data_IF_765615793761
#
_entry.id   IF_765615793761
#
_cell.length_a   1.000
_cell.length_b   1.000
_cell.length_c   1.000
_cell.angle_alpha   90.00
_cell.angle_beta   90.00
_cell.angle_gamma   90.00
#
_symmetry.space_group_name_H-M   'P 1'
#
loop_
_entity.id
_entity.type
_entity.pdbx_description
1 polymer ?
#
# COMPACT_ATOMS: atom_id res chain seq x y z
N UNK A 1 -14.66 17.56 -11.70
CA UNK A 1 -15.45 16.30 -12.15
C UNK A 1 -14.42 15.14 -12.54
N UNK A 2 -14.78 13.75 -12.45
CA UNK A 2 -13.83 13.25 -12.67
C UNK A 2 -14.14 12.39 -14.44
N UNK A 3 -13.61 12.38 -15.35
CA UNK A 3 -14.50 12.66 -16.86
C UNK A 3 -14.20 10.93 -16.97
N UNK A 4 -14.85 10.84 -17.74
CA UNK A 4 -15.14 9.17 -18.64
C UNK A 4 -13.63 9.08 -18.89
N UNK A 5 -13.14 7.62 -18.23
CA UNK A 5 -12.01 7.03 -18.42
C UNK A 5 -12.12 6.08 -19.45
N UNK A 6 -11.48 5.85 -20.57
CA UNK A 6 -11.62 4.88 -21.58
C UNK A 6 -10.66 3.76 -20.68
N UNK A 7 -12.16 2.69 -21.25
CA UNK A 7 -11.83 1.30 -20.04
C UNK A 7 -10.87 0.23 -20.02
N UNK A 8 -9.70 0.88 -21.38
CA UNK A 8 -8.36 0.12 -21.34
C UNK A 8 -7.39 0.54 -20.61
N UNK A 9 -7.67 1.07 -19.39
CA UNK A 9 -7.13 1.04 -18.13
C UNK A 9 -7.12 -0.67 -17.72
N UNK A 10 -5.95 -1.57 -17.82
CA UNK A 10 -6.06 -2.27 -17.04
C UNK A 10 -6.74 -2.39 -16.30
N UNK A 11 -7.46 -2.89 -14.98
CA UNK A 11 -8.11 -2.96 -14.26
C UNK A 11 -6.66 -3.48 -12.88
N UNK A 12 -6.36 -2.40 -12.37
CA UNK A 12 -5.47 -2.48 -11.30
C UNK A 12 -5.95 -3.53 -10.11
N UNK A 13 -6.43 -4.68 -10.39
CA UNK A 13 -7.44 -5.91 -9.49
C UNK A 13 -6.59 -7.30 -9.92
N UNK A 14 -5.75 -7.19 -8.41
CA UNK A 14 -5.30 -8.47 -8.25
C UNK A 14 -6.49 -9.15 -7.63
N UNK A 15 -7.04 -9.78 -7.81
CA UNK A 15 -8.51 -10.59 -7.44
C UNK A 15 -7.87 -11.68 -5.88
N UNK A 16 -6.80 -11.61 -5.81
CA UNK A 16 -6.36 -12.35 -4.75
C UNK A 16 -5.17 -11.75 -3.86
N UNK A 17 -4.58 -12.69 -2.87
CA UNK A 17 -3.51 -11.56 -2.09
C UNK A 17 -2.50 -11.74 -3.00
N UNK A 18 -1.19 -10.25 -3.34
CA UNK A 18 -0.14 -11.27 -3.77
C UNK A 18 0.56 -12.18 -2.95
N UNK A 19 0.17 -12.26 -1.94
CA UNK A 19 1.01 -13.05 -0.62
C UNK A 19 0.75 -15.16 -1.27
N UNK A 20 -0.34 -14.94 -2.05
CA UNK A 20 -0.92 -16.58 -2.40
C UNK A 20 -0.57 -17.00 -3.77
N UNK A 21 0.48 -15.87 -4.61
CA UNK A 21 0.85 -15.85 -5.87
C UNK A 21 2.66 -16.06 -5.37
N UNK A 22 3.28 -15.62 -4.59
CA UNK A 22 4.37 -15.99 -3.89
C UNK A 22 4.88 -17.13 -3.32
N UNK A 23 5.68 -17.98 -3.56
CA UNK A 23 6.63 -19.45 -3.12
C UNK A 23 6.37 -19.22 -1.56
N UNK A 24 6.91 -19.80 -0.70
CA UNK A 24 6.98 -19.63 0.89
C UNK A 24 8.78 -18.76 1.17
N UNK A 25 9.54 -19.28 0.07
CA UNK A 25 10.94 -19.42 -0.27
C UNK A 25 11.27 -17.94 -0.48
N UNK A 26 10.57 -17.21 -1.17
CA UNK A 26 10.45 -16.05 -2.03
C UNK A 26 11.02 -14.53 -1.13
N UNK A 27 12.61 -13.84 -1.94
CA UNK A 27 12.81 -13.16 -1.13
C UNK A 27 11.87 -11.82 -0.50
N UNK A 28 10.80 -11.06 -1.17
CA UNK A 28 9.77 -10.48 -0.62
C UNK A 28 9.12 -10.80 0.59
N UNK A 29 8.92 -12.17 0.95
CA UNK A 29 8.38 -12.95 1.96
C UNK A 29 9.31 -13.10 3.11
N UNK A 30 10.21 -13.14 3.04
CA UNK A 30 11.52 -13.23 3.76
C UNK A 30 11.53 -11.51 4.39
N UNK A 31 11.84 -10.64 3.48
CA UNK A 31 11.78 -9.38 4.32
C UNK A 31 10.50 -8.99 4.60
N UNK A 32 9.30 -9.33 3.85
CA UNK A 32 8.14 -9.22 5.08
C UNK A 32 8.33 -9.53 6.64
N UNK A 33 8.89 -10.30 6.64
CA UNK A 33 8.82 -11.10 8.13
C UNK A 33 9.58 -10.14 9.01
N UNK A 34 10.83 -9.38 8.54
CA UNK A 34 11.56 -8.85 9.50
C UNK A 34 11.86 -7.01 8.72
N UNK A 35 10.96 -6.77 7.70
CA UNK A 35 10.80 -5.05 7.94
C UNK A 35 9.31 -4.85 8.73
N UNK A 36 9.80 -4.09 9.69
CA UNK A 36 8.75 -3.51 10.62
C UNK A 36 8.44 -1.96 10.02
N UNK A 37 7.67 -1.77 10.37
CA UNK A 37 7.15 -0.09 9.69
C UNK A 37 6.22 0.19 10.59
N UNK A 38 5.75 -0.19 11.60
CA UNK A 38 4.78 0.15 12.60
C UNK A 38 5.01 1.30 13.10
N UNK A 39 6.15 1.80 12.96
CA UNK A 39 6.80 3.42 13.61
C UNK A 39 5.51 4.57 12.32
N UNK A 40 5.97 4.02 11.04
CA UNK A 40 5.80 5.14 9.94
C UNK A 40 4.46 6.34 10.00
N UNK A 41 3.57 5.32 10.85
CA UNK A 41 2.10 6.04 10.87
C UNK A 41 2.43 7.51 11.97
N UNK A 42 3.18 7.46 13.04
CA UNK A 42 4.03 8.31 13.91
C UNK A 42 5.05 9.18 13.76
N UNK A 43 5.57 8.91 12.43
CA UNK A 43 6.52 9.71 12.24
C UNK A 43 5.89 10.59 11.36
N UNK A 44 4.88 9.77 10.53
CA UNK A 44 4.15 11.07 9.38
C UNK A 44 3.32 12.08 9.92
N UNK A 45 2.50 11.42 11.26
CA UNK A 45 1.11 12.32 11.61
C UNK A 45 0.84 13.25 11.51
N UNK A 46 2.62 14.43 11.76
CA UNK A 46 2.27 15.94 11.59
C UNK A 46 2.23 16.61 10.25
N UNK A 47 2.47 15.83 9.50
CA UNK A 47 2.48 15.93 8.09
C UNK A 47 0.67 15.76 7.29
N UNK A 48 -0.26 15.58 8.42
CA UNK A 48 -1.51 15.13 7.93
C UNK A 48 -2.11 16.10 9.20
N UNK A 49 -3.41 16.81 8.40
CA UNK A 49 -4.18 17.41 9.47
C UNK A 49 -5.34 16.22 9.98
N UNK A 50 -5.21 16.39 11.74
CA UNK A 50 -6.09 15.47 12.59
C UNK A 50 -7.40 16.20 11.89
N UNK A 51 -7.76 16.73 11.72
CA UNK A 51 -9.46 17.18 11.48
C UNK A 51 -10.05 17.16 9.98
N UNK A 52 -8.93 17.18 8.92
CA UNK A 52 -9.98 17.58 7.75
C UNK A 52 -8.81 16.69 6.39
N UNK A 53 -7.30 16.06 7.15
CA UNK A 53 -6.57 15.48 6.50
C UNK A 53 -6.07 14.08 6.86
N UNK A 54 -6.78 12.95 6.50
CA UNK A 54 -6.44 11.39 6.54
C UNK A 54 -5.71 11.63 5.61
N UNK A 55 -4.18 10.34 5.22
CA UNK A 55 -3.80 9.60 4.72
C UNK A 55 -4.85 8.83 3.53
N UNK A 56 -4.87 9.12 2.71
CA UNK A 56 -5.40 8.34 1.24
C UNK A 56 -5.25 6.48 1.56
N UNK A 57 -4.50 6.04 1.89
CA UNK A 57 -3.97 4.75 2.29
C UNK A 57 -3.11 4.94 3.18
N UNK A 58 -2.61 4.05 4.63
CA UNK A 58 -1.98 3.25 5.68
C UNK A 58 -0.33 4.22 4.48
N UNK A 59 0.27 4.95 5.74
CA UNK A 59 1.85 5.23 5.14
C UNK A 59 2.23 4.21 5.34
N UNK A 60 2.14 2.62 5.59
CA UNK A 60 3.11 1.43 5.44
C UNK A 60 2.62 0.62 4.45
N UNK A 61 1.47 1.02 3.96
CA UNK A 61 0.93 0.32 3.05
C UNK A 61 1.71 1.05 1.45
N UNK A 62 1.67 2.24 1.41
CA UNK A 62 2.15 3.11 0.51
C UNK A 62 3.96 2.91 0.45
N UNK A 63 4.23 2.63 1.47
CA UNK A 63 5.78 2.29 0.76
C UNK A 63 6.39 0.77 0.64
N UNK A 64 4.84 -0.18 1.02
CA UNK A 64 4.87 -1.12 0.98
C UNK A 64 4.62 -1.89 -0.71
N UNK A 65 3.81 -0.62 -1.50
CA UNK A 65 3.56 -0.53 -2.96
C UNK A 65 4.71 -0.31 -3.82
N UNK A 66 5.93 0.60 -3.15
CA UNK A 66 6.79 1.34 -4.35
C UNK A 66 7.83 0.00 -4.40
#
# INVERSE_FOLDING_TARGET
MLGQKDRRQPELFVACSLRELLPADHVLVRVDKVLDLGWLEAEVADLYSAQTGRPGIAPEVAVRLM
#
